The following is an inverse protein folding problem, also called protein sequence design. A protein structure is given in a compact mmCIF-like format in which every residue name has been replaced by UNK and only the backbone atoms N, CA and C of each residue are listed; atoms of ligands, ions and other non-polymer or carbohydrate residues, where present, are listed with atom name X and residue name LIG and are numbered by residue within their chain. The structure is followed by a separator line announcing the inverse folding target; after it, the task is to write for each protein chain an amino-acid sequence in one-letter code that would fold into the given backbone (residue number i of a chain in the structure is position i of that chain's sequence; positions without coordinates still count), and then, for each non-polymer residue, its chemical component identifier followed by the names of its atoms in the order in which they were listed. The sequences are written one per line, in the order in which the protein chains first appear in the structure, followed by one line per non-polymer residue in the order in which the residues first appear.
data_IF_071852738223
#
_entry.id   IF_071852738223
#
_cell.length_a   1.000
_cell.length_b   1.000
_cell.length_c   1.000
_cell.angle_alpha   90.00
_cell.angle_beta   90.00
_cell.angle_gamma   90.00
#
_symmetry.space_group_name_H-M   'P 1'
#
loop_
_entity.id
_entity.type
_entity.pdbx_description
1 polymer ?
#
# COMPACT_ATOMS: atom_id res chain seq x y z
N UNK A 1 -19.57 -34.87 18.74
CA UNK A 1 -19.43 -33.70 18.51
C UNK A 1 -17.84 -33.37 19.15
N UNK A 2 -17.36 -33.25 20.47
CA UNK A 2 -16.58 -33.38 21.08
C UNK A 2 -15.06 -33.81 21.00
N UNK A 3 -15.22 -35.59 20.76
CA UNK A 3 -14.35 -36.64 20.37
C UNK A 3 -13.82 -36.29 19.05
N UNK A 4 -14.29 -35.94 17.72
CA UNK A 4 -13.71 -35.55 17.16
C UNK A 4 -13.05 -33.82 16.54
N UNK A 5 -13.44 -32.92 17.37
CA UNK A 5 -12.53 -32.16 17.24
C UNK A 5 -11.15 -32.05 17.67
N UNK A 6 -10.95 -32.96 19.08
CA UNK A 6 -9.51 -33.22 19.67
C UNK A 6 -8.76 -33.96 19.01
N UNK A 7 -9.30 -35.24 18.14
CA UNK A 7 -8.67 -36.04 17.22
C UNK A 7 -8.45 -35.12 15.71
N UNK A 8 -9.40 -34.20 15.51
CA UNK A 8 -8.78 -33.08 14.25
C UNK A 8 -7.88 -32.13 14.61
N UNK A 9 -8.26 -31.11 16.15
CA UNK A 9 -6.86 -30.79 16.25
C UNK A 9 -5.21 -31.53 16.53
N UNK A 10 -5.31 -32.59 17.43
CA UNK A 10 -3.77 -33.37 17.03
C UNK A 10 -3.70 -33.75 15.82
N UNK A 11 -4.50 -33.96 14.92
CA UNK A 11 -4.00 -34.59 13.27
C UNK A 11 -3.58 -33.80 12.78
N UNK A 12 -4.11 -32.18 13.39
CA UNK A 12 -3.79 -30.52 12.53
C UNK A 12 -2.12 -30.54 13.28
N UNK A 13 -2.23 -30.69 14.30
CA UNK A 13 -0.58 -30.31 15.71
C UNK A 13 0.12 -31.34 14.84
N UNK A 14 -0.18 -32.54 14.24
CA UNK A 14 0.79 -33.53 14.37
C UNK A 14 1.64 -32.99 12.84
N UNK A 15 0.86 -33.04 12.44
CA UNK A 15 1.02 -32.71 10.47
C UNK A 15 1.82 -31.35 10.50
N UNK A 16 1.21 -30.59 11.31
CA UNK A 16 2.18 -29.03 11.51
C UNK A 16 3.25 -29.26 12.06
N UNK A 17 3.72 -30.03 12.63
CA UNK A 17 4.98 -30.57 13.48
C UNK A 17 5.54 -31.25 12.02
N UNK A 18 5.17 -32.14 11.44
CA UNK A 18 5.98 -32.43 10.28
C UNK A 18 5.78 -31.31 9.19
N UNK A 19 5.47 -30.86 8.85
CA UNK A 19 5.43 -29.62 7.97
C UNK A 19 7.03 -28.59 8.59
N UNK A 20 6.77 -28.49 9.72
CA UNK A 20 7.82 -28.10 10.49
C UNK A 20 9.29 -29.36 10.77
N UNK A 21 9.27 -30.12 9.59
CA UNK A 21 10.43 -31.28 9.69
C UNK A 21 11.70 -30.77 8.82
N UNK A 22 13.09 -31.00 9.01
CA UNK A 22 14.03 -30.56 8.16
C UNK A 22 14.10 -31.26 6.99
N UNK A 23 13.57 -32.32 6.48
CA UNK A 23 13.44 -32.86 5.68
C UNK A 23 13.87 -33.31 4.29
N UNK A 24 14.62 -33.07 3.49
CA UNK A 24 14.44 -33.16 2.19
C UNK A 24 13.92 -33.71 1.30
N UNK A 25 12.75 -33.02 0.73
CA UNK A 25 11.87 -33.91 0.01
C UNK A 25 12.53 -34.49 -1.28
N UNK A 26 12.93 -35.69 -1.70
CA UNK A 26 13.45 -36.79 -2.48
C UNK A 26 12.46 -36.56 -3.65
N UNK A 27 13.34 -36.00 -4.69
CA UNK A 27 12.80 -35.53 -6.16
C UNK A 27 12.68 -36.22 -6.78
N UNK A 28 11.25 -37.08 -6.93
CA UNK A 28 11.25 -38.01 -8.46
C UNK A 28 9.95 -37.11 -9.30
N UNK A 29 11.04 -36.10 -9.76
CA UNK A 29 10.65 -35.38 -11.50
C UNK A 29 11.43 -35.67 -12.34
N UNK A 30 10.85 -36.46 -12.99
CA UNK A 30 11.96 -36.88 -14.54
C UNK A 30 11.52 -35.80 -14.95
N UNK A 31 12.78 -34.95 -15.76
CA UNK A 31 12.86 -34.65 -17.31
C UNK A 31 13.69 -32.44 -16.83
N UNK A 32 14.78 -32.24 -15.94
CA UNK A 32 14.35 -30.81 -15.98
C UNK A 32 16.21 -30.72 -15.74
N UNK A 33 16.78 -31.40 -16.73
CA UNK A 33 18.54 -31.75 -16.88
C UNK A 33 18.95 -30.75 -17.90
N UNK A 34 18.09 -29.84 -18.85
CA UNK A 34 18.11 -29.08 -19.72
C UNK A 34 18.56 -28.23 -19.46
N UNK A 35 18.14 -26.64 -18.04
CA UNK A 35 17.85 -25.82 -17.67
C UNK A 35 19.00 -25.21 -16.23
N UNK A 36 19.82 -26.62 -15.86
CA UNK A 36 20.73 -26.05 -14.73
C UNK A 36 21.94 -26.06 -14.93
N UNK A 37 22.47 -24.67 -14.76
CA UNK A 37 23.80 -24.11 -15.23
C UNK A 37 23.50 -22.82 -14.20
N UNK A 38 24.65 -23.34 -12.83
CA UNK A 38 25.28 -22.50 -11.85
C UNK A 38 25.86 -20.98 -12.17
N UNK A 39 26.81 -21.52 -13.03
CA UNK A 39 27.71 -19.99 -13.22
C UNK A 39 26.74 -19.35 -14.14
N UNK A 40 25.88 -19.52 -15.16
CA UNK A 40 25.01 -18.78 -15.84
C UNK A 40 24.12 -18.14 -15.20
N UNK A 41 23.24 -18.72 -13.92
CA UNK A 41 22.49 -18.30 -13.15
C UNK A 41 22.96 -17.34 -12.28
N UNK A 42 24.22 -17.33 -11.84
CA UNK A 42 24.92 -16.25 -10.77
C UNK A 42 24.89 -15.03 -11.52
N UNK A 43 25.27 -14.44 -12.95
CA UNK A 43 25.39 -13.74 -14.07
C UNK A 43 24.01 -13.44 -14.09
N UNK A 44 23.06 -14.16 -14.42
CA UNK A 44 21.97 -13.73 -14.42
C UNK A 44 20.90 -12.93 -12.83
N UNK A 45 21.64 -13.27 -11.89
CA UNK A 45 21.23 -12.72 -10.45
C UNK A 45 22.10 -11.35 -10.42
N UNK A 46 22.78 -11.01 -10.67
CA UNK A 46 24.38 -9.78 -10.66
C UNK A 46 23.51 -8.72 -11.97
N UNK A 47 22.87 -9.37 -13.07
CA UNK A 47 22.37 -8.78 -13.93
C UNK A 47 20.88 -8.24 -13.03
N UNK A 48 20.48 -9.07 -12.71
CA UNK A 48 19.31 -8.76 -11.55
C UNK A 48 19.21 -7.62 -10.99
N UNK A 49 20.16 -7.77 -10.01
CA UNK A 49 20.93 -6.41 -8.99
C UNK A 49 20.59 -5.13 -9.37
N UNK A 50 21.34 -5.37 -10.70
CA UNK A 50 21.82 -3.58 -10.84
C UNK A 50 20.79 -3.09 -11.84
N UNK A 51 19.51 -4.41 -12.75
CA UNK A 51 18.65 -3.32 -13.62
C UNK A 51 17.58 -3.04 -12.69
N UNK A 52 17.12 -4.01 -11.34
CA UNK A 52 16.19 -4.09 -10.54
C UNK A 52 16.42 -2.39 -9.64
N UNK A 53 17.82 -2.27 -9.49
CA UNK A 53 18.28 -1.23 -8.65
C UNK A 53 17.36 0.20 -9.56
N UNK A 54 18.40 -0.48 -10.71
CA UNK A 54 18.50 1.23 -11.77
C UNK A 54 17.03 1.40 -11.65
N UNK A 55 16.07 0.07 -12.31
CA UNK A 55 14.68 0.64 -12.54
C UNK A 55 13.67 1.53 -11.28
N UNK A 56 13.90 0.66 -9.90
CA UNK A 56 13.65 1.41 -8.90
C UNK A 56 13.89 2.69 -8.52
N UNK A 57 15.17 2.58 -9.04
CA UNK A 57 15.89 4.02 -8.20
C UNK A 57 14.74 5.17 -9.43
N UNK A 58 15.03 5.10 -10.81
CA UNK A 58 14.65 5.78 -11.45
C UNK A 58 12.85 5.91 -11.81
N UNK A 59 12.06 4.49 -11.62
CA UNK A 59 10.57 4.74 -10.84
C UNK A 59 10.53 6.04 -9.81
N UNK A 60 11.05 5.69 -8.32
CA UNK A 60 11.09 6.85 -7.35
C UNK A 60 11.62 7.96 -7.32
N UNK A 61 12.57 8.14 -8.47
CA UNK A 61 12.80 9.41 -8.53
C UNK A 61 12.44 10.21 -9.51
N UNK A 62 11.65 9.50 -10.76
CA UNK A 62 10.62 10.78 -11.60
C UNK A 62 9.33 11.15 -10.97
N UNK A 63 8.58 10.64 -10.02
CA UNK A 63 7.42 11.69 -8.96
C UNK A 63 8.57 12.59 -8.29
N UNK A 64 9.33 12.43 -7.76
CA UNK A 64 10.56 13.18 -6.53
C UNK A 64 10.80 14.09 -7.41
N UNK A 65 11.58 14.29 -8.60
CA UNK A 65 11.88 15.57 -8.92
C UNK A 65 11.22 16.51 -10.04
N UNK A 66 9.68 15.59 -10.62
CA UNK A 66 8.66 15.92 -11.08
C UNK A 66 7.91 17.28 -10.23
N UNK A 67 8.16 17.11 -8.73
CA UNK A 67 7.67 18.42 -8.31
C UNK A 67 8.78 19.72 -8.65
N UNK A 68 10.15 19.95 -9.00
CA UNK A 68 10.43 21.00 -9.69
C UNK A 68 10.72 20.81 -11.03
N UNK A 69 10.08 19.80 -11.44
CA UNK A 69 10.27 20.15 -13.30
C UNK A 69 8.89 20.33 -13.98
N UNK A 70 9.00 21.96 -14.31
CA UNK A 70 7.50 22.09 -14.93
C UNK A 70 7.10 21.07 -16.06
N UNK A 71 7.65 20.06 -16.76
CA UNK A 71 6.92 19.04 -17.83
C UNK A 71 6.52 17.73 -17.12
N UNK A 72 6.87 17.34 -15.58
CA UNK A 72 6.12 16.18 -14.98
C UNK A 72 5.61 16.97 -14.08
N UNK A 73 5.27 17.92 -13.60
CA UNK A 73 4.28 19.05 -12.53
C UNK A 73 3.46 17.88 -11.82
N UNK A 74 3.16 17.49 -11.09
CA UNK A 74 2.37 16.87 -10.48
C UNK A 74 0.66 16.55 -10.71
N UNK A 75 0.37 17.89 -10.86
CA UNK A 75 -0.94 18.02 -11.45
C UNK A 75 -1.34 17.89 -13.20
N UNK A 76 -0.23 16.91 -13.95
CA UNK A 76 -0.55 17.03 -15.09
C UNK A 76 -1.41 15.65 -15.38
N UNK A 77 -2.31 15.69 -17.03
CA UNK A 77 -2.64 14.90 -16.87
C UNK A 77 -2.18 13.33 -17.04
N UNK A 78 -1.07 13.57 -17.34
CA UNK A 78 -0.41 12.03 -17.54
C UNK A 78 0.25 11.68 -16.38
N UNK A 79 0.40 12.77 -15.50
CA UNK A 79 0.72 12.31 -14.39
C UNK A 79 -0.15 11.06 -13.06
N UNK A 80 -1.23 11.22 -13.46
CA UNK A 80 -2.59 10.94 -12.99
C UNK A 80 -3.26 10.17 -13.84
N UNK A 81 -2.55 9.67 -15.27
CA UNK A 81 -2.94 8.26 -15.86
C UNK A 81 -1.64 7.56 -15.62
N UNK A 82 -0.96 8.21 -15.45
CA UNK A 82 0.59 6.99 -14.86
C UNK A 82 0.33 6.46 -13.64
N UNK A 83 -0.15 7.50 -12.42
CA UNK A 83 -0.43 6.49 -11.23
C UNK A 83 -1.93 5.73 -11.51
N UNK A 84 -2.50 6.12 -11.98
CA UNK A 84 -3.39 5.03 -12.44
C UNK A 84 -3.09 3.53 -12.87
N UNK A 85 -2.11 3.66 -14.04
CA UNK A 85 -1.66 2.41 -14.67
C UNK A 85 -1.09 2.02 -13.59
N UNK A 86 0.19 2.37 -12.43
CA UNK A 86 0.94 1.97 -11.55
C UNK A 86 -0.11 1.17 -10.37
N UNK A 87 -0.92 1.30 -10.13
CA UNK A 87 -2.28 0.78 -9.37
C UNK A 87 -2.89 0.14 -9.73
N UNK A 88 -2.67 -0.41 -11.23
CA UNK A 88 -3.02 -1.56 -12.48
C UNK A 88 -1.89 -2.59 -12.41
N UNK A 89 -0.70 -1.91 -12.25
CA UNK A 89 0.07 -2.84 -12.28
C UNK A 89 0.47 -3.93 -11.17
N UNK A 90 0.28 -2.69 -9.65
CA UNK A 90 0.11 -3.28 -8.09
C UNK A 90 -0.73 -4.34 -7.67
N UNK A 91 -1.75 -3.53 -8.27
CA UNK A 91 -3.12 -5.09 -8.43
C UNK A 91 -2.92 -6.28 -8.70
N UNK A 92 -2.30 -6.49 -10.19
CA UNK A 92 -1.89 -7.43 -11.54
C UNK A 92 -0.69 -7.74 -10.35
N UNK A 93 0.28 -7.51 -10.18
CA UNK A 93 1.18 -8.01 -9.15
C UNK A 93 0.88 -8.62 -8.17
N UNK A 94 -0.20 -7.81 -6.83
CA UNK A 94 -0.79 -9.30 -5.84
C UNK A 94 -1.33 -10.30 -6.21
N UNK A 95 -2.56 -9.74 -7.38
CA UNK A 95 -3.40 -11.39 -7.58
C UNK A 95 -3.00 -12.44 -8.72
N UNK A 96 -1.93 -11.75 -9.80
CA UNK A 96 -1.49 -12.58 -11.01
C UNK A 96 -0.05 -13.41 -10.25
N UNK A 97 0.83 -12.66 -9.50
CA UNK A 97 2.27 -13.24 -9.46
C UNK A 97 2.18 -13.52 -7.70
N UNK A 98 2.49 -13.02 -6.88
CA UNK A 98 2.35 -13.08 -5.31
C UNK A 98 1.27 -14.33 -5.34
N UNK A 99 0.17 -14.03 -5.26
CA UNK A 99 -0.93 -14.61 -4.42
C UNK A 99 -0.70 -16.19 -5.30
N UNK A 100 -0.64 -16.68 -6.59
CA UNK A 100 -0.39 -17.71 -7.38
C UNK A 100 0.90 -18.43 -6.40
N UNK A 101 2.33 -17.79 -6.27
CA UNK A 101 3.26 -18.45 -5.76
C UNK A 101 3.19 -18.49 -4.61
N UNK A 102 2.40 -17.95 -3.52
CA UNK A 102 1.99 -18.39 -2.30
C UNK A 102 1.31 -19.93 -2.15
N UNK A 103 0.42 -20.06 -3.52
CA UNK A 103 -0.18 -20.97 -3.46
C UNK A 103 0.46 -21.92 -4.02
N UNK A 104 1.11 -22.00 -4.94
CA UNK A 104 2.04 -23.31 -4.91
C UNK A 104 3.12 -23.82 -4.24
N UNK A 105 3.52 -23.08 -3.46
CA UNK A 105 4.67 -22.77 -1.90
C UNK A 105 3.67 -23.81 -1.12
N UNK A 106 2.44 -23.16 -1.14
CA UNK A 106 1.39 -24.27 0.07
C UNK A 106 0.88 -25.56 -0.11
N UNK A 107 0.75 -25.32 -1.50
CA UNK A 107 0.01 -26.67 -2.12
C UNK A 107 1.30 -28.01 -2.57
N UNK A 108 2.63 -27.77 -2.72
CA UNK A 108 3.78 -28.36 -3.36
C UNK A 108 3.08 -30.23 -2.65
N UNK A 109 3.56 -30.66 -3.29
CA UNK A 109 4.02 -32.21 -3.04
C UNK A 109 4.64 -32.89 -1.69
N UNK A 110 5.75 -31.70 -1.53
CA UNK A 110 6.30 -31.75 -0.60
C UNK A 110 5.79 -31.88 1.14
N UNK A 111 4.36 -30.89 0.79
CA UNK A 111 3.86 -30.71 2.14
C UNK A 111 2.54 -32.31 2.30
N UNK A 112 1.85 -32.31 3.64
CA UNK A 112 1.07 -33.45 3.83
C UNK A 112 -0.35 -32.72 3.32
N UNK A 113 -0.80 -33.79 2.54
CA UNK A 113 -2.14 -32.99 1.84
C UNK A 113 -3.59 -32.27 2.60
N UNK A 114 -2.87 -32.60 3.99
CA UNK A 114 -3.88 -32.15 4.72
C UNK A 114 -3.04 -31.14 5.78
N UNK A 115 -3.28 -30.18 6.26
CA UNK A 115 -4.26 -29.13 5.86
C UNK A 115 -4.28 -28.67 4.25
N UNK A 116 -2.87 -28.84 4.15
CA UNK A 116 -2.41 -27.31 3.17
C UNK A 116 -2.69 -27.38 1.48
N UNK A 117 -3.43 -28.47 1.24
CA UNK A 117 -3.86 -29.13 0.08
C UNK A 117 -5.29 -28.89 -0.09
N UNK A 118 -5.89 -28.81 1.02
CA UNK A 118 -7.58 -29.31 1.27
C UNK A 118 -7.80 -27.48 1.37
N UNK A 119 -7.34 -26.78 1.63
CA UNK A 119 -8.30 -25.35 2.11
C UNK A 119 -7.20 -24.11 1.44
N UNK A 120 -7.78 -23.41 0.95
CA UNK A 120 -6.95 -22.19 -0.04
C UNK A 120 -5.97 -21.56 1.01
N UNK A 121 -5.29 -21.60 1.63
CA UNK A 121 -4.71 -20.91 3.19
C UNK A 121 -3.94 -20.01 2.59
N UNK A 122 -3.52 -19.85 1.49
CA UNK A 122 -2.89 -18.26 0.41
C UNK A 122 -3.77 -17.34 0.77
N UNK A 123 -5.08 -17.67 0.34
CA UNK A 123 -6.19 -16.86 -0.35
C UNK A 123 -6.64 -16.55 1.04
N UNK A 124 -6.84 -17.50 2.12
CA UNK A 124 -7.37 -17.04 3.31
C UNK A 124 -6.33 -15.80 4.02
N UNK A 125 -5.39 -16.02 4.10
CA UNK A 125 -3.88 -15.48 4.89
C UNK A 125 -3.71 -14.05 4.04
N UNK A 126 -4.20 -13.91 2.62
CA UNK A 126 -3.65 -12.87 2.31
C UNK A 126 -5.31 -11.65 2.57
N UNK A 127 -6.47 -12.02 2.78
CA UNK A 127 -7.67 -11.87 3.30
C UNK A 127 -7.43 -11.14 4.51
N UNK A 128 -6.85 -11.96 5.34
CA UNK A 128 -6.96 -11.34 6.86
C UNK A 128 -5.88 -10.50 6.64
N UNK A 129 -5.06 -10.70 5.84
CA UNK A 129 -3.66 -9.61 6.02
C UNK A 129 -4.33 -8.39 5.30
N UNK A 130 -4.91 -8.05 4.74
CA UNK A 130 -5.71 -6.91 4.03
C UNK A 130 -7.03 -6.62 4.82
N UNK A 131 -7.04 -7.31 5.61
CA UNK A 131 -8.26 -6.90 7.10
C UNK A 131 -7.47 -6.15 7.92
N UNK A 132 -6.07 -6.71 7.82
CA UNK A 132 -5.71 -6.46 9.45
C UNK A 132 -5.05 -5.10 8.82
N UNK A 133 -4.62 -5.45 7.78
CA UNK A 133 -3.86 -3.17 7.01
C UNK A 133 -4.79 -2.30 6.93
N UNK A 134 -6.39 -2.53 6.43
CA UNK A 134 -7.54 -2.04 6.93
C UNK A 134 -7.33 -1.16 8.11
N UNK A 135 -7.51 -2.49 9.46
CA UNK A 135 -7.70 -1.64 10.22
C UNK A 135 -6.34 -1.25 11.19
N UNK A 136 -5.03 -1.42 10.72
CA UNK A 136 -4.13 -0.80 10.71
C UNK A 136 -3.75 0.84 10.28
N UNK A 137 -4.84 1.21 9.42
CA UNK A 137 -4.59 2.32 8.45
C UNK A 137 -6.25 3.09 9.09
N UNK A 138 -6.92 2.38 9.77
CA UNK A 138 -7.71 3.09 10.20
C UNK A 138 -7.89 3.46 11.67
N UNK A 139 -6.89 2.86 12.35
CA UNK A 139 -6.51 2.91 13.59
C UNK A 139 -5.46 4.24 13.54
N UNK A 140 -4.40 4.21 12.70
CA UNK A 140 -3.46 4.95 12.13
C UNK A 140 -4.05 6.72 11.77
N UNK A 141 -4.83 6.41 10.93
CA UNK A 141 -5.66 7.87 10.64
C UNK A 141 -6.02 8.22 11.84
N UNK A 142 -7.45 7.88 12.70
CA UNK A 142 -7.72 8.05 13.85
C UNK A 142 -7.14 8.45 14.87
N UNK A 143 -5.54 8.13 15.06
CA UNK A 143 -4.94 8.61 16.08
C UNK A 143 -4.13 9.58 15.87
N UNK A 144 -3.99 9.66 14.65
CA UNK A 144 -2.85 10.91 14.00
C UNK A 144 -3.96 11.92 14.27
N UNK A 145 -5.66 12.11 13.71
CA UNK A 145 -6.24 13.10 13.94
C UNK A 145 -6.78 13.74 14.87
N UNK A 146 -6.72 12.47 16.40
CA UNK A 146 -6.58 12.93 17.38
C UNK A 146 -5.24 13.59 18.23
N UNK A 147 -4.10 13.28 18.06
CA UNK A 147 -3.22 14.36 17.89
C UNK A 147 -3.03 15.25 17.39
N UNK A 148 -3.53 15.64 16.07
CA UNK A 148 -3.89 17.16 15.97
C UNK A 148 -4.62 17.86 16.44
N UNK A 149 -5.98 17.70 16.53
CA UNK A 149 -6.85 18.25 17.46
C UNK A 149 -6.53 18.92 18.74
N UNK A 150 -6.00 17.55 19.20
CA UNK A 150 -4.60 17.98 21.26
C UNK A 150 -3.76 19.21 20.45
N UNK A 151 -3.08 19.45 19.14
CA UNK A 151 -2.06 20.44 19.10
C UNK A 151 -2.49 21.61 18.68
N UNK A 152 -3.99 21.92 17.85
CA UNK A 152 -4.76 22.74 17.54
C UNK A 152 -5.13 23.33 18.83
N UNK A 153 -5.75 22.60 19.80
CA UNK A 153 -6.22 22.49 21.00
C UNK A 153 -5.15 23.52 21.76
N UNK A 154 -4.25 23.28 22.16
CA UNK A 154 -2.88 23.76 22.74
C UNK A 154 -2.59 25.03 22.44
N UNK A 155 -2.49 25.04 20.76
CA UNK A 155 -1.47 26.29 20.38
C UNK A 155 -2.69 27.59 20.60
N UNK A 156 -4.32 27.06 20.54
CA UNK A 156 -5.46 27.73 20.44
C UNK A 156 -5.75 28.25 22.11
N UNK A 157 -4.58 27.54 22.83
CA UNK A 157 -5.14 27.83 24.44
C UNK A 157 -3.93 28.53 24.94
N UNK A 158 -2.49 28.52 24.27
CA UNK A 158 -1.66 29.09 24.70
C UNK A 158 -1.85 30.66 23.86
N UNK A 159 -2.52 31.02 22.82
CA UNK A 159 -3.17 32.20 22.28
C UNK A 159 -3.62 33.02 22.78
N UNK A 160 -4.76 32.06 23.43
CA UNK A 160 -5.69 32.78 24.60
C UNK A 160 -4.95 33.43 25.71
N UNK A 161 -4.11 32.57 26.21
CA UNK A 161 -3.13 33.26 27.35
C UNK A 161 -2.45 34.29 27.38
N UNK A 162 -1.71 34.69 26.15
CA UNK A 162 -0.98 35.49 25.86
C UNK A 162 -1.96 36.70 25.26
N UNK A 163 -3.54 36.82 24.57
CA UNK A 163 -4.32 37.97 25.07
C UNK A 163 -5.03 38.38 26.46
N UNK A 164 -4.90 37.61 26.88
CA UNK A 164 -5.68 37.98 28.44
C UNK A 164 -4.33 38.59 28.96
N UNK A 165 -2.89 39.23 28.80
CA UNK A 165 -2.00 39.64 29.82
C UNK A 165 -2.04 41.18 29.04
N UNK A 166 -2.65 41.50 28.19
CA UNK A 166 -2.74 42.79 27.39
C UNK A 166 -4.30 43.90 28.04
N UNK A 167 -5.07 43.67 29.22
CA UNK A 167 -5.88 44.34 28.72
C UNK A 167 -6.65 44.05 30.38
N UNK A 168 -5.78 45.32 31.67
CA UNK A 168 -6.26 45.45 32.24
C UNK A 168 -7.26 46.73 32.36
N UNK A 169 -8.75 46.36 32.56
CA UNK A 169 -9.74 47.22 33.13
C UNK A 169 -10.24 46.51 34.14
N UNK A 170 -10.54 46.87 36.23
CA UNK A 170 -11.43 46.21 35.98
C UNK A 170 -13.27 46.83 36.00
N UNK A 171 -13.99 45.76 35.65
CA UNK A 171 -15.62 46.10 36.14
C UNK A 171 -16.40 45.29 37.11
N UNK A 172 -16.55 45.86 38.20
CA UNK A 172 -16.92 44.64 39.30
C UNK A 172 -18.68 44.77 39.09
N UNK A 173 -19.34 43.42 38.44
CA UNK A 173 -20.52 43.01 39.77
C UNK A 173 -20.86 41.64 39.51
N UNK A 174 -20.83 40.84 40.60
CA UNK A 174 -22.22 40.41 41.45
C UNK A 174 -22.32 38.57 40.43
N UNK A 175 -22.01 37.46 41.94
CA UNK A 175 -22.38 36.12 41.81
C UNK A 175 -23.94 36.22 41.96
N UNK A 176 -24.29 34.93 41.63
CA UNK A 176 -25.76 34.33 41.51
C UNK A 176 -25.81 32.84 40.85
N UNK A 177 -25.55 31.70 41.92
CA UNK A 177 -25.67 29.92 42.17
C UNK A 177 -25.97 29.35 41.00
N UNK A 178 -25.84 27.95 41.45
CA UNK A 178 -26.50 27.02 40.80
C UNK A 178 -26.46 26.39 39.64
N UNK A 179 -25.60 25.51 39.61
CA UNK A 179 -25.83 23.79 39.00
C UNK A 179 -26.31 23.12 37.71
N UNK A 180 -25.78 22.24 37.43
CA UNK A 180 -25.68 21.03 36.81
C UNK A 180 -26.92 20.53 35.65
N UNK A 181 -26.28 20.03 34.66
CA UNK A 181 -26.99 18.95 33.50
C UNK A 181 -26.18 18.81 32.38
N UNK A 182 -25.59 17.85 31.99
CA UNK A 182 -24.97 17.71 30.87
C UNK A 182 -26.05 17.34 29.64
N UNK A 183 -25.58 17.89 28.56
CA UNK A 183 -26.34 17.60 27.00
C UNK A 183 -24.70 17.40 26.11
N UNK A 184 -24.53 16.20 25.84
CA UNK A 184 -24.08 15.86 24.76
C UNK A 184 -24.95 15.18 23.47
N UNK A 185 -24.91 16.70 22.99
CA UNK A 185 -25.30 17.11 21.51
C UNK A 185 -24.29 16.05 20.54
N UNK A 186 -24.22 15.34 19.80
CA UNK A 186 -24.48 14.77 18.31
C UNK A 186 -23.77 15.47 17.53
N UNK A 187 -21.82 14.87 17.68
CA UNK A 187 -21.69 15.60 16.24
C UNK A 187 -21.66 14.49 15.49
N UNK A 188 -22.50 13.90 14.30
CA UNK A 188 -22.79 13.57 13.33
C UNK A 188 -21.50 13.70 12.56
N UNK A 189 -20.55 13.23 12.35
CA UNK A 189 -19.66 12.88 11.63
C UNK A 189 -20.24 11.68 10.35
N UNK A 190 -20.07 12.74 8.90
CA UNK A 190 -20.83 12.30 8.11
C UNK A 190 -19.46 11.80 7.14
N UNK A 191 -19.55 10.15 7.73
CA UNK A 191 -19.00 9.28 6.70
C UNK A 191 -19.33 8.71 5.14
N UNK A 192 -18.89 8.81 4.65
CA UNK A 192 -19.16 7.78 3.31
C UNK A 192 -20.50 8.21 2.57
N UNK A 193 -20.55 9.54 1.29
CA UNK A 193 -21.10 9.95 0.80
C UNK A 193 -21.89 8.39 -0.26
N UNK A 194 -23.29 8.29 0.53
CA UNK A 194 -24.21 6.88 0.15
C UNK A 194 -26.02 8.10 -0.34
N UNK A 195 -26.48 8.22 -1.27
CA UNK A 195 -27.31 9.62 -1.39
C UNK A 195 -28.45 7.97 -0.99
N UNK A 196 -28.95 8.72 -0.08
CA UNK A 196 -30.58 7.54 0.25
C UNK A 196 -31.27 8.61 0.43
N UNK A 197 -32.99 8.68 -0.66
CA UNK A 197 -33.90 9.26 -0.91
C UNK A 197 -34.54 9.18 0.70
N UNK A 198 -34.98 10.19 1.23
CA UNK A 198 -36.30 10.18 2.22
C UNK A 198 -37.17 11.41 2.10
N UNK A 199 -37.75 11.75 1.67
CA UNK A 199 -38.78 12.41 2.03
C UNK A 199 -39.65 13.47 2.80
N UNK A 200 -39.27 14.46 2.84
CA UNK A 200 -40.41 15.60 3.71
C UNK A 200 -40.08 17.03 3.05
N UNK A 201 -41.29 17.39 2.88
CA UNK A 201 -41.39 19.13 1.91
C UNK A 201 -41.02 20.30 2.68
N UNK A 202 -40.28 21.20 2.09
CA UNK A 202 -39.99 22.60 2.58
C UNK A 202 -39.87 23.33 1.37
N UNK A 203 -40.31 24.28 0.92
CA UNK A 203 -40.29 24.75 -0.35
C UNK A 203 -39.10 26.22 -0.08
N UNK A 204 -38.20 26.35 -0.95
CA UNK A 204 -37.66 27.75 -1.63
C UNK A 204 -36.76 27.51 -2.51
N UNK A 205 -37.35 27.58 -3.66
CA UNK A 205 -36.39 27.70 -5.03
C UNK A 205 -35.00 28.91 -4.92
N UNK A 206 -33.62 27.82 -5.31
CA UNK A 206 -32.96 28.47 -6.30
C UNK A 206 -32.18 27.52 -6.76
N UNK A 207 -32.03 27.17 -7.87
CA UNK A 207 -31.28 26.01 -8.51
C UNK A 207 -29.83 26.42 -8.38
N UNK A 208 -28.83 25.49 -7.41
CA UNK A 208 -27.73 25.77 -7.59
C UNK A 208 -26.88 24.82 -8.44
N UNK A 209 -27.01 25.31 -9.44
CA UNK A 209 -25.54 23.84 -10.46
C UNK A 209 -24.72 24.90 -10.25
N UNK A 210 -23.44 24.36 -9.56
CA UNK A 210 -22.13 24.33 -9.05
C UNK A 210 -21.37 23.91 -8.11
N UNK A 211 -20.95 22.55 -8.86
CA UNK A 211 -20.09 21.71 -8.53
C UNK A 211 -18.12 21.99 -9.48
N UNK A 212 -18.47 22.69 -10.37
CA UNK A 212 -16.92 22.41 -10.94
C UNK A 212 -17.19 23.96 -11.78
N UNK A 213 -17.30 25.12 -11.54
CA UNK A 213 -16.76 25.95 -12.12
C UNK A 213 -15.93 27.41 -11.44
N UNK A 214 -15.22 27.08 -11.97
CA UNK A 214 -13.96 28.15 -11.27
C UNK A 214 -13.55 29.04 -12.17
N UNK A 215 -14.14 30.32 -12.75
CA UNK A 215 -13.96 31.62 -12.86
C UNK A 215 -15.23 32.40 -12.71
N UNK A 216 -14.98 33.53 -11.82
CA UNK A 216 -16.12 34.77 -12.27
C UNK A 216 -15.63 35.68 -11.05
N UNK A 217 -14.62 36.70 -12.00
CA UNK A 217 -14.03 38.07 -11.00
C UNK A 217 -15.41 38.84 -10.73
N UNK A 218 -15.31 39.34 -9.42
CA UNK A 218 -16.02 39.80 -8.61
C UNK A 218 -15.56 40.76 -7.56
N UNK A 219 -15.45 42.11 -7.66
CA UNK A 219 -14.49 42.60 -6.75
C UNK A 219 -15.28 43.29 -5.09
N UNK A 220 -15.00 42.04 -4.17
CA UNK A 220 -15.67 42.11 -2.91
C UNK A 220 -14.41 42.18 -1.88
N UNK A 221 -13.48 43.15 -1.35
CA UNK A 221 -12.65 43.26 -0.45
C UNK A 221 -12.83 43.05 1.05
N UNK A 222 -13.13 41.48 1.65
CA UNK A 222 -13.24 41.45 2.96
C UNK A 222 -11.83 41.00 3.67
N UNK A 223 -11.24 41.54 4.62
CA UNK A 223 -10.54 41.02 4.91
C UNK A 223 -10.60 39.94 6.04
N UNK A 224 -10.80 38.60 5.87
CA UNK A 224 -10.24 37.61 6.68
C UNK A 224 -8.93 37.36 6.93
N UNK A 225 -8.29 37.32 8.25
CA UNK A 225 -6.79 36.41 8.07
C UNK A 225 -7.54 35.13 8.39
N UNK A 226 -7.66 34.38 7.73
CA UNK A 226 -7.61 32.98 7.85
C UNK A 226 -6.24 31.97 7.73
N UNK A 227 -5.62 31.85 8.69
CA UNK A 227 -4.55 30.85 9.05
C UNK A 227 -4.74 29.67 8.42
N UNK A 228 -3.74 29.17 7.34
CA UNK A 228 -4.09 28.41 6.63
C UNK A 228 -4.03 26.79 7.50
N UNK A 229 -5.04 26.34 7.49
CA UNK A 229 -5.49 25.29 8.01
C UNK A 229 -6.23 24.02 7.29
N UNK A 230 -6.44 24.08 5.67
CA UNK A 230 -6.82 23.48 4.37
C UNK A 230 -5.58 22.40 4.07
N UNK A 231 -4.44 22.80 4.16
CA UNK A 231 -3.14 21.81 3.38
C UNK A 231 -2.63 20.95 4.57
N UNK A 232 -2.82 21.22 5.53
CA UNK A 232 -2.10 20.00 6.82
C UNK A 232 -3.10 18.69 6.38
N UNK A 233 -4.53 18.37 6.92
CA UNK A 233 -5.39 17.11 6.77
C UNK A 233 -5.11 16.55 5.59
N UNK A 234 -4.61 16.99 4.69
CA UNK A 234 -4.35 15.69 3.34
C UNK A 234 -2.95 15.08 3.63
N UNK A 235 -2.33 16.11 4.57
CA UNK A 235 -0.55 15.43 4.82
C UNK A 235 -0.61 14.30 5.51
N UNK A 236 -0.93 14.15 6.31
CA UNK A 236 -1.44 12.51 7.24
C UNK A 236 -2.02 11.83 7.08
N UNK A 237 -3.03 11.87 5.96
CA UNK A 237 -3.29 10.72 5.39
C UNK A 237 -2.18 9.79 4.61
N UNK A 238 -1.63 11.25 3.37
CA UNK A 238 -0.63 10.74 2.66
C UNK A 238 0.77 10.09 3.54
N UNK A 239 1.21 10.45 4.80
CA UNK A 239 1.99 10.24 5.42
C UNK A 239 1.59 8.43 6.00
N UNK A 240 0.49 8.46 6.43
CA UNK A 240 -0.03 7.38 7.50
C UNK A 240 -0.29 5.74 6.34
N UNK A 241 -0.68 6.55 5.02
CA UNK A 241 -0.18 5.69 3.21
C UNK A 241 0.71 5.38 3.14
N UNK A 242 1.70 6.18 2.67
CA UNK A 242 2.63 6.56 2.89
C UNK A 242 4.02 5.30 3.64
N UNK A 243 3.42 5.10 4.68
CA UNK A 243 4.40 4.23 5.73
C UNK A 243 3.90 2.82 5.72
N UNK A 244 2.41 2.63 5.52
CA UNK A 244 1.65 1.24 5.67
C UNK A 244 2.44 0.74 3.79
N UNK A 245 2.24 1.83 2.78
CA UNK A 245 3.03 1.34 1.20
C UNK A 245 4.47 0.72 1.56
N UNK A 246 5.20 1.84 2.22
CA UNK A 246 6.52 1.03 2.57
C UNK A 246 6.70 -0.25 3.03
N UNK A 247 6.30 -0.50 4.40
CA UNK A 247 5.98 -1.74 5.22
C UNK A 247 5.45 -3.09 3.91
N UNK A 248 4.56 -2.97 3.63
CA UNK A 248 3.84 -3.18 2.43
C UNK A 248 5.24 -4.15 1.54
N UNK A 249 5.63 -2.96 0.53
CA UNK A 249 6.14 -3.32 -0.16
C UNK A 249 7.56 -4.00 0.44
N UNK A 250 8.33 -3.02 1.14
CA UNK A 250 9.36 -3.63 2.15
C UNK A 250 9.30 -5.52 1.69
N UNK A 251 7.86 -6.03 2.93
CA UNK A 251 8.15 -7.39 2.92
C UNK A 251 8.08 -8.33 1.88
N UNK A 252 7.39 -7.49 0.67
CA UNK A 252 7.22 -8.10 -0.41
C UNK A 252 8.96 -8.21 -0.72
N UNK A 253 9.13 -7.13 -1.24
CA UNK A 253 10.70 -7.08 -1.66
C UNK A 253 11.78 -7.87 -1.57
N UNK A 254 11.74 -8.45 0.09
CA UNK A 254 12.64 -9.16 0.31
C UNK A 254 12.51 -10.71 -0.23
N UNK A 255 10.96 -10.90 0.46
CA UNK A 255 11.19 -12.47 -0.06
C UNK A 255 11.21 -12.92 -1.44
N UNK A 256 10.72 -11.77 -2.62
CA UNK A 256 11.63 -12.14 -3.85
C UNK A 256 12.23 -11.95 -4.19
N UNK A 257 13.41 -10.84 -3.49
CA UNK A 257 14.72 -10.94 -3.74
C UNK A 257 15.07 -12.63 -3.17
N UNK A 258 14.85 -12.96 -2.20
CA UNK A 258 15.86 -14.13 -1.12
C UNK A 258 15.03 -15.41 -2.56
N UNK A 259 13.84 -15.31 -2.82
CA UNK A 259 13.40 -16.42 -3.55
C UNK A 259 14.34 -16.78 -4.74
N UNK A 260 14.48 -15.29 -5.33
CA UNK A 260 15.00 -15.09 -6.56
C UNK A 260 16.80 -15.56 -6.81
N UNK A 261 17.52 -15.05 -5.55
CA UNK A 261 18.93 -15.24 -4.99
C UNK A 261 18.99 -16.56 -4.92
N UNK A 262 18.23 -17.55 -4.67
CA UNK A 262 18.28 -19.19 -4.12
C UNK A 262 18.43 -19.41 -5.56
N UNK A 263 17.42 -19.28 -6.56
CA UNK A 263 17.11 -20.24 -7.80
C UNK A 263 18.29 -20.28 -8.26
N UNK A 264 18.23 -21.46 -8.57
CA UNK A 264 19.55 -22.27 -9.56
C UNK A 264 19.41 -22.37 -10.79
N UNK A 265 17.59 -21.89 -11.78
CA UNK A 265 17.72 -22.08 -12.96
C UNK A 265 17.45 -21.16 -13.93
N UNK A 266 18.44 -20.89 -15.12
CA UNK A 266 18.62 -19.83 -15.93
C UNK A 266 17.25 -19.16 -16.39
N UNK A 267 16.27 -20.62 -16.89
CA UNK A 267 15.19 -20.64 -17.74
C UNK A 267 14.05 -19.60 -16.47
N UNK A 268 14.13 -20.16 -15.59
CA UNK A 268 13.24 -19.23 -14.46
C UNK A 268 13.54 -17.50 -14.30
N UNK A 269 14.74 -17.64 -13.84
CA UNK A 269 15.81 -16.18 -13.25
C UNK A 269 15.46 -15.32 -15.00
N UNK A 270 15.53 -15.75 -16.39
CA UNK A 270 15.47 -14.87 -17.11
C UNK A 270 14.25 -13.66 -17.61
N UNK A 271 13.56 -14.40 -17.55
CA UNK A 271 11.89 -14.08 -17.78
C UNK A 271 11.41 -12.83 -15.98
N UNK A 272 11.85 -13.97 -15.10
CA UNK A 272 11.61 -13.19 -13.74
C UNK A 272 12.28 -11.47 -13.54
N UNK A 273 13.48 -11.50 -14.41
CA UNK A 273 14.12 -10.57 -14.48
C UNK A 273 13.24 -9.16 -15.25
N UNK A 274 12.85 -9.35 -16.11
CA UNK A 274 11.83 -8.39 -17.17
C UNK A 274 10.37 -8.36 -16.06
N UNK A 275 9.74 -9.19 -15.74
CA UNK A 275 8.78 -9.33 -15.23
C UNK A 275 9.32 -8.13 -13.83
N UNK A 276 10.37 -8.46 -12.50
CA UNK A 276 10.37 -7.82 -11.64
C UNK A 276 10.69 -6.26 -12.11
N UNK A 277 11.93 -6.35 -13.10
CA UNK A 277 12.20 -5.10 -13.62
C UNK A 277 11.19 -3.67 -13.52
N UNK A 278 10.04 -4.43 -14.53
CA UNK A 278 8.87 -3.79 -14.88
C UNK A 278 7.87 -3.19 -13.65
N UNK A 279 7.54 -4.32 -13.02
CA UNK A 279 6.51 -3.91 -11.73
C UNK A 279 7.55 -2.82 -10.46
N UNK A 280 8.65 -3.34 -10.67
CA UNK A 280 9.67 -2.38 -9.25
C UNK A 280 9.57 -1.23 -9.67
N UNK A 281 9.63 -0.52 -11.27
CA UNK A 281 9.61 0.27 -11.69
C UNK A 281 8.27 1.12 -11.33
N UNK A 282 6.84 0.27 -11.49
CA UNK A 282 5.70 1.34 -11.49
C UNK A 282 5.25 1.12 -9.85
N UNK A 283 5.65 0.13 -9.10
CA UNK A 283 6.13 0.59 -7.40
C UNK A 283 6.41 1.63 -7.12
N UNK A 284 8.00 2.18 -7.63
CA UNK A 284 8.65 2.96 -7.19
C UNK A 284 7.73 4.11 -7.97
N UNK A 285 7.02 4.07 -8.50
CA UNK A 285 6.53 5.56 -9.48
C UNK A 285 5.21 5.67 -8.55
N UNK A 286 4.45 4.46 -8.07
CA UNK A 286 3.02 4.73 -7.24
C UNK A 286 4.25 5.50 -5.34
N UNK A 287 4.88 4.98 -4.99
CA UNK A 287 5.66 5.51 -3.70
C UNK A 287 5.93 6.65 -3.96
N UNK A 288 6.85 6.79 -5.46
CA UNK A 288 7.49 8.37 -5.16
C UNK A 288 6.33 9.33 -5.18
N UNK A 289 4.92 8.82 -6.11
CA UNK A 289 4.49 9.63 -6.48
C UNK A 289 3.36 9.93 -4.80
N UNK A 290 3.09 9.08 -3.82
CA UNK A 290 2.44 9.30 -2.51
C UNK A 290 3.45 10.41 -1.78
N UNK A 291 4.63 10.07 -1.79
CA UNK A 291 6.15 10.93 -1.09
C UNK A 291 5.96 12.09 -1.21
N UNK A 292 5.76 12.34 -2.94
CA UNK A 292 5.94 14.06 -3.55
C UNK A 292 4.64 14.67 -2.77
N UNK A 293 3.12 13.70 -2.54
CA UNK A 293 1.90 14.57 -1.82
C UNK A 293 2.30 14.44 -0.32
N UNK A 294 2.88 13.95 0.45
CA UNK A 294 2.80 14.27 1.95
C UNK A 294 3.86 14.86 2.51
N UNK A 295 4.79 15.67 1.52
CA UNK A 295 5.50 16.49 1.82
C UNK A 295 6.47 16.73 2.93
N UNK A 296 7.09 15.32 3.23
CA UNK A 296 8.20 15.13 3.76
C UNK A 296 9.28 16.01 3.70
N UNK A 297 9.68 15.95 4.79
CA UNK A 297 11.70 16.85 5.27
C UNK A 297 12.14 15.79 3.99
N UNK A 298 13.20 16.39 3.31
CA UNK A 298 14.17 16.04 2.69
C UNK A 298 14.92 14.60 2.54
N UNK A 299 15.28 14.78 3.48
CA UNK A 299 16.22 13.64 4.71
C UNK A 299 15.12 12.12 4.54
N UNK A 300 13.93 12.51 5.14
CA UNK A 300 13.32 10.93 5.47
C UNK A 300 13.00 10.63 4.06
N UNK A 301 12.12 11.55 3.12
CA UNK A 301 12.06 11.53 1.55
C UNK A 301 13.41 10.53 1.02
N UNK A 302 14.52 11.05 0.91
CA UNK A 302 15.85 10.01 0.99
C UNK A 302 15.56 9.24 1.46
N UNK A 303 15.48 8.88 2.61
CA UNK A 303 15.67 7.85 3.29
C UNK A 303 14.66 7.21 3.07
N UNK A 304 13.30 7.04 2.88
CA UNK A 304 12.48 5.67 2.06
C UNK A 304 12.35 5.49 0.41
N UNK A 305 13.05 6.55 0.11
CA UNK A 305 13.29 6.25 -1.45
C UNK A 305 14.47 5.16 -1.49
N UNK A 306 15.81 5.51 -0.77
CA UNK A 306 16.78 4.26 -0.22
C UNK A 306 16.56 3.08 0.35
N UNK A 307 15.27 3.02 0.88
CA UNK A 307 15.15 1.60 1.54
C UNK A 307 14.35 0.89 0.60
N UNK A 308 13.71 1.70 -0.29
CA UNK A 308 12.82 0.76 -1.43
C UNK A 308 13.43 0.37 -2.63
N UNK A 309 14.77 1.32 -2.84
CA UNK A 309 15.42 0.75 -4.13
C UNK A 309 16.74 -0.62 -3.41
N UNK A 310 17.27 -0.38 -2.26
CA UNK A 310 17.73 -1.13 -1.91
C UNK A 310 17.54 -2.20 -1.34
N UNK A 311 15.95 -2.60 -0.69
CA UNK A 311 15.54 -4.21 -0.39
C UNK A 311 15.92 -4.97 -1.30
N UNK A 312 14.98 -5.10 -2.62
CA UNK A 312 15.52 -6.33 -3.61
C UNK A 312 16.89 -6.56 -3.47
N UNK A 313 17.48 -5.56 -4.27
CA UNK A 313 18.83 -6.07 -4.55
C UNK A 313 19.48 -6.59 -3.03
N UNK A 314 19.11 -6.29 -2.08
CA UNK A 314 20.10 -7.01 -0.95
C UNK A 314 19.01 -8.22 -0.37
N UNK A 315 18.16 -8.08 -1.08
CA UNK A 315 17.37 -9.61 -0.51
C UNK A 315 17.58 -10.89 -1.61
N UNK A 316 18.38 -10.27 -2.78
CA UNK A 316 19.31 -11.35 -3.41
C UNK A 316 20.53 -11.70 -3.39
N UNK A 317 20.81 -10.36 -2.95
CA UNK A 317 22.46 -10.55 -2.12
C UNK A 317 22.39 -11.95 -1.17
N UNK A 318 21.60 -11.79 -0.34
CA UNK A 318 20.97 -12.53 0.84
C UNK A 318 20.94 -14.12 0.15
N UNK A 319 20.16 -14.10 -0.60
CA UNK A 319 19.71 -15.13 -1.42
C UNK A 319 20.61 -15.66 -1.84
N UNK A 320 21.91 -15.11 -2.85
CA UNK A 320 22.93 -15.98 -2.99
C UNK A 320 24.03 -16.62 -1.90
N UNK A 321 23.63 -15.68 -0.81
CA UNK A 321 25.04 -15.69 0.33
C UNK A 321 24.11 -17.19 1.11
N UNK A 322 23.09 -17.38 1.05
CA UNK A 322 22.51 -18.73 1.76
C UNK A 322 22.42 -19.89 0.35
N UNK A 323 22.10 -19.46 -0.67
CA UNK A 323 21.71 -20.69 -1.54
C UNK A 323 22.45 -22.23 -1.60
N UNK A 324 23.78 -21.92 -0.63
CA UNK A 324 24.51 -23.00 -0.73
C UNK A 324 23.86 -23.71 1.09
N UNK A 325 23.57 -23.62 1.98
CA UNK A 325 23.26 -23.81 2.77
C UNK A 325 21.48 -24.12 3.34
N UNK A 326 20.67 -23.48 2.00
CA UNK A 326 19.35 -23.15 2.06
C UNK A 326 18.68 -24.33 1.02
N UNK A 327 17.79 -25.20 1.47
CA UNK A 327 17.10 -26.23 0.42
C UNK A 327 16.06 -25.54 0.43
N UNK A 328 15.67 -25.21 -0.73
CA UNK A 328 14.14 -24.17 -0.66
C UNK A 328 12.97 -25.41 -1.26
N UNK A 329 13.39 -26.79 -1.42
CA UNK A 329 12.33 -27.71 -1.10
C UNK A 329 11.96 -28.39 0.24
N UNK A 330 12.74 -27.57 1.27
CA UNK A 330 12.09 -27.96 2.26
C UNK A 330 11.10 -27.52 2.64
N UNK A 331 9.85 -28.61 3.34
CA UNK A 331 8.68 -28.39 3.88
C UNK A 331 8.78 -27.26 5.00
N UNK A 332 9.32 -26.79 5.29
CA UNK A 332 9.55 -25.60 6.43
C UNK A 332 9.63 -24.49 5.53
N UNK A 333 11.02 -24.59 4.32
CA UNK A 333 10.99 -22.92 3.80
C UNK A 333 9.47 -22.92 2.65
N UNK A 334 8.96 -24.08 2.25
CA UNK A 334 7.82 -24.00 1.81
C UNK A 334 6.56 -22.71 2.44
N UNK A 335 6.46 -23.80 3.22
CA UNK A 335 5.36 -22.92 4.46
C UNK A 335 5.63 -21.53 4.39
N UNK A 336 6.91 -21.54 5.29
CA UNK A 336 7.71 -19.93 5.57
C UNK A 336 7.49 -19.00 4.18
N UNK A 337 7.72 -19.55 2.88
CA UNK A 337 7.80 -18.81 1.64
C UNK A 337 5.99 -18.80 1.63
N UNK A 338 5.30 -19.71 1.69
CA UNK A 338 3.42 -19.89 1.38
C UNK A 338 3.00 -18.54 1.99
N UNK A 339 3.61 -18.64 3.42
CA UNK A 339 3.03 -17.52 4.37
C UNK A 339 3.01 -16.47 3.64
N UNK A 340 4.39 -16.00 3.74
CA UNK A 340 5.14 -14.90 3.56
C UNK A 340 4.27 -13.66 2.38
N UNK A 341 4.64 -14.52 1.60
CA UNK A 341 4.05 -14.50 0.05
C UNK A 341 2.13 -13.96 0.32
N UNK A 342 1.47 -14.72 0.60
CA UNK A 342 0.17 -14.88 1.23
C UNK A 342 -0.28 -13.39 1.67
N UNK A 343 0.49 -13.19 3.12
CA UNK A 343 0.38 -11.62 3.71
C UNK A 343 0.95 -10.70 2.86
N UNK A 344 2.15 -10.93 2.01
CA UNK A 344 2.45 -9.67 0.99
C UNK A 344 1.72 -9.52 -0.08
N UNK A 345 0.95 -10.66 -0.31
CA UNK A 345 -0.17 -10.29 -1.68
C UNK A 345 -1.50 -9.67 -1.21
N UNK A 346 -2.21 -10.05 0.05
CA UNK A 346 -3.17 -9.11 0.95
C UNK A 346 -3.00 -7.33 0.93
N UNK A 347 -1.63 -7.24 1.86
CA UNK A 347 -1.29 -6.03 1.56
C UNK A 347 -1.41 -5.55 0.44
N UNK A 348 -0.65 -6.14 -0.60
CA UNK A 348 -0.15 -4.98 -1.68
C UNK A 348 -1.57 -4.97 -2.48
N UNK A 349 -2.45 -6.18 -2.52
CA UNK A 349 -4.34 -6.00 -2.95
C UNK A 349 -4.92 -4.75 -2.28
N UNK A 350 -4.68 -4.40 -1.02
CA UNK A 350 -5.14 -3.78 0.06
C UNK A 350 -4.56 -2.53 -0.76
N UNK A 351 -3.42 -1.68 -0.62
CA UNK A 351 -2.66 -1.28 -0.51
C UNK A 351 -3.19 -0.57 -2.37
N UNK A 352 -3.37 -1.41 -3.53
CA UNK A 352 -3.84 -1.14 -5.02
C UNK A 352 -5.06 -0.85 -4.86
N UNK A 353 -5.63 -1.20 -4.04
CA UNK A 353 -7.06 -1.07 -4.32
C UNK A 353 -8.03 0.41 -3.37
N UNK A 354 -7.21 0.33 -2.51
CA UNK A 354 -8.24 1.66 -0.95
C UNK A 354 -7.13 2.79 -1.11
N UNK A 355 -5.60 2.56 -1.36
CA UNK A 355 -4.70 3.50 -1.30
C UNK A 355 -4.41 3.90 -2.38
N UNK A 356 -4.45 3.67 -3.80
CA UNK A 356 -4.30 3.81 -4.74
C UNK A 356 -5.52 3.90 -5.34
N UNK A 357 -5.97 2.97 -5.87
CA UNK A 357 -7.25 3.35 -7.07
C UNK A 357 -8.61 4.31 -6.37
N UNK A 358 -8.64 4.07 -4.77
CA UNK A 358 -10.05 4.58 -4.28
C UNK A 358 -9.87 5.99 -3.73
N UNK A 359 -8.53 6.04 -3.16
CA UNK A 359 -8.02 7.56 -2.91
C UNK A 359 -8.03 8.31 -4.16
N UNK A 360 -7.21 8.17 -5.37
CA UNK A 360 -6.89 8.75 -6.45
C UNK A 360 -7.95 8.69 -7.80
N UNK A 361 -8.75 7.78 -7.78
CA UNK A 361 -9.72 7.98 -9.02
C UNK A 361 -11.24 7.93 -8.63
N UNK A 362 -11.38 8.32 -7.04
CA UNK A 362 -12.62 8.88 -6.45
C UNK A 362 -12.64 10.41 -6.07
N UNK A 363 -11.53 10.95 -6.09
CA UNK A 363 -11.01 12.17 -6.07
C UNK A 363 -12.41 13.15 -6.74
N UNK A 364 -12.16 14.63 -6.29
CA UNK A 364 -12.90 15.78 -6.32
C UNK A 364 -12.49 16.08 -8.03
N UNK A 365 -10.86 16.44 -8.50
CA UNK A 365 -10.37 16.60 -9.24
C UNK A 365 -10.73 15.63 -10.87
N UNK A 366 -10.85 14.10 -10.50
CA UNK A 366 -11.68 13.58 -11.77
C UNK A 366 -12.98 13.24 -11.81
N UNK A 367 -13.88 13.62 -10.38
CA UNK A 367 -14.98 13.39 -11.15
C UNK A 367 -15.48 15.29 -11.68
N UNK A 368 -15.04 15.85 -11.83
CA UNK A 368 -15.20 16.99 -12.48
C UNK A 368 -14.08 17.38 -14.13
N UNK A 369 -13.60 15.94 -14.73
CA UNK A 369 -13.48 15.83 -15.99
C UNK A 369 -13.48 14.28 -16.33
N UNK A 370 -14.53 14.04 -17.09
CA UNK A 370 -14.83 12.80 -17.51
C UNK A 370 -14.07 12.59 -18.61
N UNK A 371 -13.04 13.36 -19.44
CA UNK A 371 -11.82 12.96 -20.38
C UNK A 371 -10.92 12.26 -19.96
N UNK A 372 -10.42 12.78 -18.44
CA UNK A 372 -8.97 12.50 -17.47
C UNK A 372 -9.69 10.95 -17.18
N UNK A 373 -10.84 10.80 -16.57
CA UNK A 373 -11.31 9.84 -15.68
C UNK A 373 -11.49 8.32 -16.58
N UNK A 374 -11.93 8.82 -17.53
CA UNK A 374 -11.76 7.66 -19.04
C UNK A 374 -10.43 7.27 -19.34
N UNK A 375 -9.65 8.41 -19.50
CA UNK A 375 -8.40 7.96 -19.46
C UNK A 375 -7.69 7.22 -17.98
N UNK A 376 -7.47 7.62 -17.22
CA UNK A 376 -7.18 6.88 -16.17
C UNK A 376 -7.57 5.36 -15.96
N UNK A 377 -9.33 5.07 -16.29
CA UNK A 377 -9.59 3.85 -15.86
C UNK A 377 -8.73 3.13 -16.94
N UNK A 378 -8.90 3.52 -18.70
CA UNK A 378 -8.32 2.80 -19.25
C UNK A 378 -6.43 2.68 -19.26
N UNK A 379 -5.99 3.49 -18.46
CA UNK A 379 -4.33 3.21 -18.03
C UNK A 379 -4.60 2.18 -17.20
N UNK A 380 -5.49 1.88 -15.93
CA UNK A 380 -5.14 1.01 -15.18
C UNK A 380 -5.43 -0.23 -15.44
N UNK A 381 -6.49 -0.50 -16.23
CA UNK A 381 -7.23 -1.62 -16.93
C UNK A 381 -5.85 -1.94 -18.01
N UNK A 382 -4.73 -1.06 -18.10
CA UNK A 382 -3.91 -1.39 -19.11
C UNK A 382 -2.73 -2.03 -17.97
N UNK A 383 -2.57 -1.52 -17.41
CA UNK A 383 -1.39 -1.65 -16.30
C UNK A 383 -1.77 -2.90 -16.02
N UNK A 384 -2.98 -3.13 -15.42
CA UNK A 384 -3.07 -4.64 -14.59
C UNK A 384 -2.94 -5.62 -15.80
N UNK A 385 -3.53 -5.27 -17.28
CA UNK A 385 -3.45 -6.12 -18.06
C UNK A 385 -2.04 -6.55 -18.84
N UNK A 386 -1.19 -5.33 -18.52
CA UNK A 386 0.76 -5.46 -18.98
C UNK A 386 1.12 -6.36 -18.21
N UNK A 387 1.06 -6.49 -16.79
CA UNK A 387 1.58 -6.50 -15.63
C UNK A 387 1.03 -8.42 -15.89
N UNK A 388 -0.45 -8.45 -15.86
CA UNK A 388 -0.88 -10.12 -15.96
C UNK A 388 -0.33 -11.03 -17.02
N UNK A 389 -0.14 -9.77 -18.72
CA UNK A 389 0.45 -10.62 -19.56
C UNK A 389 1.94 -11.06 -19.68
N UNK A 390 2.65 -10.32 -18.58
CA UNK A 390 4.17 -11.04 -17.94
C UNK A 390 4.60 -12.14 -18.09
N UNK A 391 3.05 -12.67 -16.40
CA UNK A 391 3.11 -13.57 -15.65
C UNK A 391 3.03 -14.54 -16.46
N UNK A 392 2.30 -14.78 -18.23
CA UNK A 392 2.51 -16.49 -18.57
C UNK A 392 3.91 -16.10 -19.06
N UNK A 393 4.69 -15.47 -19.12
CA UNK A 393 6.26 -15.66 -19.41
C UNK A 393 6.97 -15.82 -18.37
N UNK A 394 7.10 -15.03 -16.83
CA UNK A 394 7.41 -15.92 -16.02
C UNK A 394 7.10 -17.13 -15.46
#
# INVERSE_FOLDING_TARGET
MRGKFWVYSDLVLQNLSQSMSNMTCGSIVPGLDGCRNESYALVLKLIAIATILITGVCGVAIPLVGKDCRFLRTDSKFFVAAKAFAAGVILATGFVHILPDATSSLTDPCLPKFPWSKFPFSGFIAMMAALATLLADFIGTQYYERKQEKQNHSVQADSLDLISESSIVPVERRAGDETLFGEEEGGAMHIVGIHAHAAHHRHNHSQENGACDGHSNSYGHSHSHGIGGIDEEGGVRHAVVSQVLELGIVSHSIIIGLSLGVSHSPCTIRPLIWALSFHQFFEGFALGGCISQAHFRTLKTTLMACFFALTTPLGIAVGIAVSSSYNPKSPRALVIEGIFNSISAGILVYMALVDLIAADLLSKKMSCNARLQVMSYFALFLGAGLMSSLAIWA
#
